data_IF_512470994178
#
_entry.id   IF_512470994178
#
_cell.length_a   1.000
_cell.length_b   1.000
_cell.length_c   1.000
_cell.angle_alpha   90.00
_cell.angle_beta   90.00
_cell.angle_gamma   90.00
#
_symmetry.space_group_name_H-M   'P 1'
#
loop_
_entity.id
_entity.type
_entity.pdbx_description
1 polymer ?
#
# COMPACT_ATOMS: atom_id res chain seq x y z
N UNK A 1 11.20 23.12 5.36
CA UNK A 1 11.30 24.18 4.08
C UNK A 1 10.72 23.76 2.77
N UNK A 2 10.16 24.51 2.35
CA UNK A 2 9.79 24.31 0.69
C UNK A 2 11.54 23.88 0.05
N UNK A 3 11.85 23.02 -0.72
CA UNK A 3 13.24 22.48 -1.55
C UNK A 3 13.07 23.99 -2.50
N UNK A 4 14.36 24.47 -2.67
CA UNK A 4 14.41 25.29 -3.78
C UNK A 4 14.55 24.25 -5.39
N UNK A 5 13.89 25.26 -6.16
CA UNK A 5 13.49 25.02 -7.56
C UNK A 5 14.83 24.36 -7.95
N UNK A 6 14.95 23.28 -8.76
CA UNK A 6 15.98 22.85 -9.85
C UNK A 6 15.33 23.28 -11.04
N UNK A 7 15.99 24.38 -11.89
CA UNK A 7 14.87 25.05 -12.86
C UNK A 7 14.76 23.73 -13.96
N UNK A 8 16.49 22.86 -14.07
CA UNK A 8 16.53 22.37 -15.13
C UNK A 8 15.09 21.11 -15.30
N UNK A 9 14.18 20.80 -13.91
CA UNK A 9 13.00 20.17 -13.67
C UNK A 9 11.69 21.14 -13.91
N UNK A 10 11.95 22.00 -14.49
CA UNK A 10 10.61 23.20 -14.10
C UNK A 10 9.39 22.72 -15.16
N UNK A 11 9.75 21.76 -16.29
CA UNK A 11 9.17 21.53 -16.88
C UNK A 11 8.20 19.98 -16.52
N UNK A 12 8.80 19.04 -15.59
CA UNK A 12 8.46 18.01 -15.40
C UNK A 12 7.47 18.22 -13.71
N UNK A 13 7.85 19.36 -13.12
CA UNK A 13 7.24 20.02 -12.30
C UNK A 13 5.98 20.97 -12.54
N UNK A 14 5.87 21.21 -13.73
CA UNK A 14 4.70 22.25 -14.18
C UNK A 14 3.51 21.11 -15.05
N UNK A 15 4.10 19.98 -15.34
CA UNK A 15 3.42 18.76 -15.84
C UNK A 15 2.41 17.94 -14.45
N UNK A 16 3.58 17.91 -13.27
CA UNK A 16 3.23 17.59 -12.05
C UNK A 16 2.32 18.34 -11.74
N UNK A 17 2.52 19.39 -11.48
CA UNK A 17 1.30 20.40 -10.77
C UNK A 17 0.15 20.57 -11.67
N UNK A 18 0.19 20.54 -12.95
CA UNK A 18 -1.08 20.16 -14.20
C UNK A 18 -1.86 19.15 -13.41
N UNK A 19 -0.78 17.54 -13.87
CA UNK A 19 -2.04 16.38 -13.28
C UNK A 19 -2.24 16.56 -11.83
N UNK A 20 -1.86 17.21 -10.78
CA UNK A 20 -2.34 16.85 -9.65
C UNK A 20 -3.65 18.15 -9.75
N UNK A 21 -3.37 19.17 -10.31
CA UNK A 21 -4.67 20.26 -10.53
C UNK A 21 -5.78 19.55 -11.37
N UNK A 22 -5.70 18.77 -12.39
CA UNK A 22 -6.65 17.63 -12.78
C UNK A 22 -6.76 16.38 -11.97
N UNK A 23 -6.04 16.24 -10.96
CA UNK A 23 -7.01 15.58 -10.16
C UNK A 23 -7.58 16.02 -9.27
N UNK A 24 -7.14 17.41 -8.48
CA UNK A 24 -8.11 18.39 -7.72
C UNK A 24 -8.98 18.22 -7.81
N UNK A 25 -9.59 18.92 -9.71
CA UNK A 25 -10.42 19.07 -10.52
C UNK A 25 -11.64 18.09 -10.72
N UNK A 26 -10.87 17.18 -10.60
CA UNK A 26 -12.12 16.07 -10.75
C UNK A 26 -11.45 14.62 -9.40
N UNK A 27 -11.96 15.18 -8.55
CA UNK A 27 -11.88 14.58 -7.17
C UNK A 27 -11.04 13.25 -7.09
N UNK A 28 -10.42 13.21 -7.37
CA UNK A 28 -9.15 12.10 -7.68
C UNK A 28 -8.14 12.09 -5.89
N UNK A 29 -8.02 11.16 -5.49
CA UNK A 29 -6.87 10.77 -4.45
C UNK A 29 -5.89 11.19 -5.05
N UNK A 30 -4.52 11.96 -4.65
CA UNK A 30 -3.42 11.14 -5.03
C UNK A 30 -2.54 10.43 -3.85
N UNK A 31 -2.41 9.41 -4.26
CA UNK A 31 -1.61 8.29 -3.40
C UNK A 31 -0.47 8.73 -2.77
N UNK A 32 0.01 8.42 -1.46
CA UNK A 32 0.87 8.69 -0.74
C UNK A 32 1.31 7.08 -0.90
N UNK A 33 2.93 6.92 -0.45
CA UNK A 33 3.83 5.67 -1.20
C UNK A 33 3.47 4.42 0.68
N UNK A 34 3.08 4.75 1.25
CA UNK A 34 1.94 4.49 2.10
C UNK A 34 0.96 3.26 1.53
N UNK A 35 -0.05 4.65 1.21
CA UNK A 35 -1.48 4.27 0.52
C UNK A 35 -1.14 2.74 -0.44
N UNK A 36 -0.02 3.27 -1.43
CA UNK A 36 0.43 2.36 -2.51
C UNK A 36 0.80 1.04 -1.85
N UNK A 37 1.22 1.36 -0.91
CA UNK A 37 2.05 -0.47 -0.14
C UNK A 37 0.85 -1.28 0.41
N UNK A 38 0.20 -0.28 1.05
CA UNK A 38 -1.47 -0.82 1.69
C UNK A 38 -1.95 -1.62 0.11
N UNK A 39 -2.03 -0.89 -0.34
CA UNK A 39 -2.92 -0.74 -1.95
C UNK A 39 -2.46 -2.59 -2.27
N UNK A 40 -1.64 -2.61 -2.52
CA UNK A 40 -0.66 -3.43 -3.31
C UNK A 40 -0.81 -5.07 -2.39
N UNK A 41 -0.16 -4.61 -0.98
CA UNK A 41 -0.86 -6.25 0.15
C UNK A 41 -2.14 -6.49 -0.06
N UNK A 42 -3.04 -5.64 0.02
CA UNK A 42 -4.60 -5.81 -0.11
C UNK A 42 -4.99 -6.72 -1.34
N UNK A 43 -3.74 -5.99 -2.81
CA UNK A 43 -4.56 -6.61 -3.81
C UNK A 43 -3.71 -8.42 -4.12
N UNK A 44 -2.44 -8.33 -2.90
CA UNK A 44 -1.83 -9.40 -3.19
C UNK A 44 -2.70 -10.86 -1.92
N UNK A 45 -3.08 -10.19 -0.64
CA UNK A 45 -4.42 -11.08 -0.20
C UNK A 45 -5.20 -11.66 -1.09
N UNK A 46 -6.29 -11.02 -1.91
CA UNK A 46 -7.35 -11.13 -2.83
C UNK A 46 -6.57 -12.11 -3.84
N UNK A 47 -6.05 -11.99 -4.10
CA UNK A 47 -4.76 -12.76 -5.17
C UNK A 47 -4.55 -14.03 -4.65
N UNK A 48 -4.55 -14.04 -3.68
CA UNK A 48 -4.39 -15.60 -2.69
C UNK A 48 -6.00 -16.16 -2.39
N UNK A 49 -6.89 -15.40 -1.95
CA UNK A 49 -8.20 -16.13 -2.10
C UNK A 49 -8.37 -16.19 -3.28
N UNK A 50 -8.33 -15.57 -4.21
CA UNK A 50 -9.03 -16.45 -5.45
C UNK A 50 -8.62 -17.31 -6.15
N UNK A 51 -7.00 -17.85 -6.31
CA UNK A 51 -6.13 -18.83 -6.26
C UNK A 51 -6.56 -19.90 -5.27
N UNK A 52 -6.94 -19.96 -4.30
CA UNK A 52 -7.49 -20.56 -3.50
C UNK A 52 -8.75 -21.37 -3.56
N UNK A 53 -9.36 -20.57 -4.49
CA UNK A 53 -10.81 -20.51 -4.30
C UNK A 53 -11.66 -20.06 -3.77
N UNK A 54 -11.18 -19.19 -2.46
CA UNK A 54 -11.72 -18.57 -1.54
C UNK A 54 -12.56 -17.24 -1.85
N UNK A 55 -14.18 -17.18 -1.13
CA UNK A 55 -14.54 -15.70 -1.94
C UNK A 55 -13.38 -14.43 -0.65
N UNK A 56 -14.16 -13.68 -1.02
CA UNK A 56 -13.12 -12.15 -0.22
C UNK A 56 -13.65 -11.77 1.34
N UNK A 57 -12.64 -12.15 2.15
CA UNK A 57 -13.04 -12.15 3.79
C UNK A 57 -14.51 -10.92 3.57
N UNK A 58 -15.39 -11.16 4.33
CA UNK A 58 -16.11 -10.10 4.45
C UNK A 58 -15.56 -8.70 5.22
N UNK A 59 -14.41 -9.04 6.46
CA UNK A 59 -13.53 -7.99 6.93
C UNK A 59 -13.60 -6.55 5.56
N UNK A 60 -12.95 -7.90 4.94
CA UNK A 60 -11.95 -6.46 3.74
C UNK A 60 -13.13 -6.31 2.52
N UNK A 61 -14.24 -6.78 2.37
CA UNK A 61 -15.32 -5.88 1.63
C UNK A 61 -16.13 -4.54 2.84
N UNK A 62 -15.88 -5.08 3.60
CA UNK A 62 -16.29 -3.90 4.93
C UNK A 62 -15.28 -2.50 4.63
N UNK A 63 -13.78 -2.81 5.15
CA UNK A 63 -13.74 -1.74 4.81
C UNK A 63 -13.22 -1.12 3.12
N UNK A 64 -13.29 -2.06 2.25
CA UNK A 64 -13.50 -1.33 1.30
C UNK A 64 -14.23 -0.71 0.46
N UNK A 65 -15.38 -1.10 1.16
CA UNK A 65 -17.13 -0.11 1.14
C UNK A 65 -16.42 1.21 2.42
N UNK A 66 -16.08 0.83 3.57
CA UNK A 66 -15.71 2.38 4.21
C UNK A 66 -14.94 2.91 3.64
N UNK A 67 -14.12 2.73 2.92
CA UNK A 67 -13.26 3.55 2.25
C UNK A 67 -13.63 4.55 1.24
N UNK A 68 -14.64 3.83 0.71
CA UNK A 68 -15.29 4.49 -0.87
C UNK A 68 -16.45 5.42 -0.36
N UNK A 69 -16.82 4.91 0.75
CA UNK A 69 -17.64 6.17 1.69
C UNK A 69 -17.36 7.41 2.33
N UNK A 70 -15.89 7.19 2.82
CA UNK A 70 -15.03 8.26 3.33
C UNK A 70 -14.06 9.15 1.73
N UNK A 71 -14.44 8.48 1.19
CA UNK A 71 -13.91 9.34 -0.47
C UNK A 71 -15.41 10.23 -0.29
N UNK A 72 -16.59 9.64 -0.39
CA UNK A 72 -17.19 10.18 -1.25
C UNK A 72 -17.83 11.32 0.23
N UNK A 73 -17.62 11.08 1.22
CA UNK A 73 -18.19 12.17 2.18
C UNK A 73 -17.17 13.17 2.03
N UNK A 74 -15.66 13.08 1.95
CA UNK A 74 -14.66 14.27 1.35
C UNK A 74 -14.83 14.78 -0.29
N UNK A 75 -16.43 14.44 -0.62
CA UNK A 75 -16.77 15.53 -1.79
C UNK A 75 -15.75 14.62 -3.14
N UNK A 76 -15.52 13.44 -3.07
CA UNK A 76 -14.72 12.77 -4.30
C UNK A 76 -16.09 11.74 -5.27
N UNK A 77 -15.96 12.00 -6.47
CA UNK A 77 -17.11 11.36 -7.25
C UNK A 77 -16.85 9.93 -6.85
N UNK A 78 -18.20 9.13 -6.85
CA UNK A 78 -17.76 7.54 -6.43
C UNK A 78 -17.83 6.52 -7.53
N UNK A 79 -18.46 6.86 -8.72
CA UNK A 79 -17.79 6.05 -9.96
C UNK A 79 -16.37 6.00 -10.58
N UNK A 80 -15.65 7.50 -10.69
CA UNK A 80 -14.14 7.08 -10.30
C UNK A 80 -13.78 6.53 -9.10
N UNK A 81 -13.83 7.22 -7.87
CA UNK A 81 -13.34 6.93 -6.77
C UNK A 81 -13.25 4.87 -6.74
N UNK A 82 -14.55 4.23 -7.12
CA UNK A 82 -14.38 2.96 -7.08
C UNK A 82 -13.88 2.25 -8.35
N UNK A 83 -13.93 3.32 -9.50
CA UNK A 83 -13.01 2.68 -10.67
C UNK A 83 -11.37 2.77 -10.33
N UNK A 84 -11.07 3.95 -9.45
CA UNK A 84 -9.51 4.09 -9.14
C UNK A 84 -9.50 2.74 -7.87
N UNK A 85 -10.26 2.49 -7.02
CA UNK A 85 -10.16 1.42 -6.30
C UNK A 85 -9.83 -0.16 -6.63
N UNK A 86 -10.75 -0.60 -7.56
CA UNK A 86 -11.11 -1.82 -8.49
C UNK A 86 -9.53 -2.03 -9.18
N UNK A 87 -8.96 -0.88 -9.78
CA UNK A 87 -7.92 -0.75 -10.50
C UNK A 87 -6.63 -1.24 -10.00
N UNK A 88 -6.50 -0.71 -8.83
CA UNK A 88 -5.65 -0.59 -7.71
C UNK A 88 -5.56 -1.76 -6.57
N UNK A 89 -6.87 -2.58 -6.62
CA UNK A 89 -6.86 -3.89 -5.73
C UNK A 89 -6.85 -4.93 -6.65
N UNK A 90 -7.65 -5.17 -7.93
CA UNK A 90 -7.81 -5.96 -8.87
C UNK A 90 -7.19 -6.28 -10.11
N UNK A 91 -7.39 -5.22 -10.71
CA UNK A 91 -6.40 -4.82 -12.25
C UNK A 91 -4.84 -4.32 -12.32
N UNK A 92 -4.65 -4.67 -10.83
CA UNK A 92 -2.95 -4.21 -10.69
C UNK A 92 -2.17 -5.13 -12.59
N UNK A 93 -1.37 -4.13 -12.82
CA UNK A 93 -0.13 -5.02 -13.82
C UNK A 93 0.88 -5.80 -13.03
N UNK A 94 1.18 -5.40 -12.17
CA UNK A 94 2.20 -5.95 -11.08
C UNK A 94 1.96 -6.86 -10.37
N UNK A 95 0.65 -7.19 -10.09
CA UNK A 95 -0.12 -8.43 -9.19
C UNK A 95 0.59 -9.49 -9.08
N UNK A 96 1.00 -10.07 -10.25
CA UNK A 96 1.67 -11.27 -9.92
C UNK A 96 3.11 -11.48 -9.46
N UNK A 97 4.07 -10.17 -10.07
CA UNK A 97 4.79 -9.83 -9.20
C UNK A 97 4.97 -9.72 -7.77
N UNK A 98 4.15 -8.76 -7.28
CA UNK A 98 3.92 -8.76 -6.11
C UNK A 98 3.43 -10.03 -5.25
N UNK A 99 2.57 -10.71 -5.60
CA UNK A 99 2.44 -12.20 -4.89
C UNK A 99 3.66 -12.98 -4.91
N UNK A 100 4.58 -13.19 -5.59
CA UNK A 100 5.67 -13.55 -6.01
C UNK A 100 6.91 -13.13 -5.06
N UNK A 101 6.82 -11.55 -4.80
CA UNK A 101 7.88 -11.06 -3.61
C UNK A 101 7.15 -11.64 -2.45
N UNK A 102 6.16 -11.33 -1.77
CA UNK A 102 5.35 -11.34 -1.32
C UNK A 102 5.65 -12.68 -0.22
N UNK A 103 5.60 -14.22 -1.35
CA UNK A 103 5.18 -15.37 -1.42
C UNK A 103 6.90 -15.85 -1.31
N UNK A 104 7.96 -14.92 -1.16
CA UNK A 104 9.27 -15.44 -1.20
C UNK A 104 9.90 -16.02 -2.77
N UNK A 105 9.20 -16.74 -3.23
CA UNK A 105 9.13 -17.16 -4.89
C UNK A 105 10.11 -16.45 -5.71
N UNK A 106 10.38 -15.37 -5.06
CA UNK A 106 11.26 -14.38 -6.22
C UNK A 106 13.12 -14.94 -6.23
N UNK A 107 13.53 -16.03 -7.15
CA UNK A 107 14.73 -15.95 -7.26
C UNK A 107 15.55 -14.44 -6.98
N UNK A 108 16.24 -14.43 -5.99
CA UNK A 108 16.64 -13.30 -5.48
C UNK A 108 17.70 -12.70 -6.76
N UNK A 109 17.27 -11.80 -7.59
CA UNK A 109 18.29 -11.18 -8.50
C UNK A 109 19.23 -10.44 -8.07
N UNK A 110 20.10 -11.14 -8.17
CA UNK A 110 21.44 -11.23 -7.38
C UNK A 110 22.39 -9.21 -7.66
N UNK A 111 21.44 -8.57 -7.38
CA UNK A 111 22.26 -7.11 -6.96
C UNK A 111 23.22 -7.46 -6.26
N UNK A 112 24.50 -7.20 -6.71
CA UNK A 112 25.74 -7.34 -5.61
C UNK A 112 25.23 -6.21 -4.49
N UNK A 113 25.32 -6.33 -3.32
CA UNK A 113 25.56 -5.71 -2.37
C UNK A 113 26.33 -4.41 -2.12
N UNK A 114 26.00 -3.28 -2.64
CA UNK A 114 26.77 -1.88 -2.81
C UNK A 114 27.40 -1.95 -1.36
N UNK A 115 28.33 -2.14 -0.60
CA UNK A 115 28.21 -1.48 0.74
C UNK A 115 28.05 -0.10 0.63
N UNK A 116 27.56 0.18 1.90
CA UNK A 116 27.91 1.31 2.49
C UNK A 116 27.16 1.34 4.00
N UNK A 117 27.71 1.74 5.12
CA UNK A 117 27.37 1.41 6.23
C UNK A 117 26.00 1.61 6.73
N UNK A 118 25.74 1.11 7.84
CA UNK A 118 25.06 1.29 8.54
C UNK A 118 24.14 2.61 9.32
N UNK A 119 22.80 2.13 9.92
CA UNK A 119 22.06 3.04 11.07
C UNK A 119 21.23 1.52 11.79
N UNK A 120 21.97 1.25 12.92
CA UNK A 120 21.04 -0.01 13.56
C UNK A 120 19.79 0.15 14.56
N UNK A 121 18.97 1.09 14.37
CA UNK A 121 17.96 1.80 15.02
C UNK A 121 16.69 1.56 14.84
N UNK A 122 16.21 0.31 14.18
CA UNK A 122 15.04 0.11 13.57
C UNK A 122 14.98 -1.49 13.86
N UNK A 123 16.13 -2.24 14.89
CA UNK A 123 15.81 -3.73 14.83
C UNK A 123 15.10 -4.02 16.42
N UNK A 124 14.62 -3.20 17.51
CA UNK A 124 14.22 -3.16 18.84
C UNK A 124 12.76 -3.11 19.19
N UNK A 125 11.83 -2.85 18.18
CA UNK A 125 10.58 -2.58 18.10
C UNK A 125 9.46 -3.95 17.74
N UNK A 126 10.82 -5.51 17.42
CA UNK A 126 9.66 -6.43 17.86
C UNK A 126 10.16 -7.39 19.29
N UNK A 127 10.75 -6.93 20.15
CA UNK A 127 10.56 -7.72 20.49
C UNK A 127 9.66 -7.72 22.30
N UNK A 128 8.90 -6.74 21.98
CA UNK A 128 8.10 -6.54 23.36
C UNK A 128 6.55 -7.00 22.72
N UNK A 129 6.26 -7.66 22.08
CA UNK A 129 4.99 -8.23 21.99
C UNK A 129 4.55 -9.52 22.29
N UNK A 130 5.56 -10.60 22.50
CA UNK A 130 5.42 -12.02 22.04
C UNK A 130 5.95 -12.58 23.85
N UNK A 131 5.86 -11.91 25.27
CA UNK A 131 6.14 -12.47 26.42
C UNK A 131 5.40 -12.16 27.48
N UNK A 132 3.97 -12.04 26.85
CA UNK A 132 2.61 -11.81 28.09
C UNK A 132 1.30 -12.71 28.00
N UNK A 133 1.73 -14.04 27.64
CA UNK A 133 0.77 -14.88 27.77
C UNK A 133 0.33 -15.95 27.97
N UNK A 134 1.10 -16.52 29.18
CA UNK A 134 0.96 -18.01 30.10
C UNK A 134 1.04 -17.74 31.17
N UNK A 135 -0.09 -17.39 31.78
CA UNK A 135 -1.14 -18.48 32.55
C UNK A 135 -0.67 -19.23 33.53
N UNK A 136 -0.51 -19.12 34.77
CA UNK A 136 -0.54 -19.57 36.14
C UNK A 136 -1.75 -20.14 36.88
N UNK A 137 -2.79 -20.79 36.85
CA UNK A 137 -3.39 -21.17 37.63
C UNK A 137 -2.93 -22.58 37.82
N UNK A 138 -2.39 -22.99 39.42
CA UNK A 138 -2.86 -24.27 39.87
C UNK A 138 -2.54 -24.00 41.83
N UNK A 139 -3.01 -24.41 42.55
CA UNK A 139 -2.96 -24.30 43.63
C UNK A 139 -1.68 -24.79 44.48
N UNK A 140 -2.16 -23.55 46.12
CA UNK A 140 -1.59 -23.99 47.48
C UNK A 140 -3.05 -23.89 47.92
#
# INVERSE_FOLDING_TARGET
MPRRADERNETGRAATERWRKGLRARGAPEACHVDTAVAAAVAVALAKAQSEGHDVPAALKCVIADALKLLKSRGYDSGLSTKAAMRRLLARRDRSALVSAVSGKLKRFSTKPESTDVSPHYFLLEKRISDDSRSDGEEA
#
